data_IF_739070880594
#
_entry.id   IF_739070880594
#
_cell.length_a   1.000
_cell.length_b   1.000
_cell.length_c   1.000
_cell.angle_alpha   90.00
_cell.angle_beta   90.00
_cell.angle_gamma   90.00
#
_symmetry.space_group_name_H-M   'P 1'
#
loop_
_entity.id
_entity.type
_entity.pdbx_description
1 polymer ?
#
# COMPACT_ATOMS: atom_id res chain seq x y z
N UNK A 1 -11.70 -3.61 -10.15
CA UNK A 1 -10.73 -3.75 -9.88
C UNK A 1 -10.85 -3.59 -8.20
N UNK A 2 -10.51 -4.31 -7.36
CA UNK A 2 -10.49 -3.86 -5.73
C UNK A 2 -9.49 -2.93 -5.75
N UNK A 3 -9.78 -2.07 -4.77
CA UNK A 3 -8.69 -0.86 -4.46
C UNK A 3 -7.78 -1.47 -3.57
N UNK A 4 -8.01 -2.48 -2.85
CA UNK A 4 -6.85 -2.60 -2.03
C UNK A 4 -5.61 -3.84 -3.36
N UNK A 5 -6.05 -4.48 -3.92
CA UNK A 5 -4.96 -4.59 -5.23
C UNK A 5 -4.26 -3.50 -5.66
N UNK A 6 -5.53 -2.41 -5.94
CA UNK A 6 -4.33 -1.37 -6.55
C UNK A 6 -3.51 -0.79 -5.87
N UNK A 7 -3.92 -0.68 -4.25
CA UNK A 7 -2.70 0.18 -3.51
C UNK A 7 -1.64 -1.23 -2.61
N UNK A 8 -2.04 -2.53 -3.15
CA UNK A 8 -0.94 -3.52 -3.03
C UNK A 8 0.32 -3.54 -4.45
N UNK A 9 -0.21 -2.79 -5.26
CA UNK A 9 0.87 -3.08 -6.27
C UNK A 9 1.74 -1.44 -6.59
N UNK A 10 0.85 -0.53 -6.13
CA UNK A 10 1.63 0.94 -5.99
C UNK A 10 1.99 1.09 -4.94
N UNK A 11 2.09 0.45 -3.99
CA UNK A 11 2.89 -0.12 -2.34
C UNK A 11 4.25 -0.54 -3.20
N UNK A 12 4.15 -1.26 -4.03
CA UNK A 12 5.94 -2.25 -4.33
C UNK A 12 6.07 -1.22 -5.68
N UNK A 13 5.65 -0.33 -6.31
CA UNK A 13 6.26 0.42 -7.31
C UNK A 13 6.85 1.34 -6.46
N UNK A 14 5.95 2.56 -5.52
CA UNK A 14 6.78 3.34 -4.87
C UNK A 14 8.03 2.41 -3.98
N UNK A 15 8.01 1.15 -3.57
CA UNK A 15 8.78 1.00 -3.04
C UNK A 15 10.66 0.73 -3.76
N UNK A 16 10.23 0.52 -4.99
CA UNK A 16 10.77 0.51 -6.25
C UNK A 16 11.40 1.59 -6.55
N UNK A 17 11.29 2.44 -6.87
CA UNK A 17 11.39 4.01 -6.70
C UNK A 17 11.90 4.77 -5.62
N UNK A 18 11.95 4.14 -4.60
CA UNK A 18 12.62 4.86 -3.27
C UNK A 18 11.43 5.45 -2.42
N UNK A 19 10.02 5.46 -3.02
CA UNK A 19 9.57 6.31 -1.85
C UNK A 19 8.70 6.04 -1.02
N UNK A 20 9.34 4.87 -0.76
CA UNK A 20 8.89 4.27 1.01
C UNK A 20 10.28 4.25 1.98
N UNK A 21 11.15 5.67 2.12
CA UNK A 21 12.18 5.70 2.89
C UNK A 21 12.03 4.79 4.36
N UNK A 22 12.99 4.53 4.58
CA UNK A 22 12.73 3.65 6.78
C UNK A 22 11.74 2.37 6.36
N UNK A 23 10.85 1.92 5.59
CA UNK A 23 10.58 0.69 5.21
C UNK A 23 10.83 -0.21 4.18
N UNK A 24 11.49 -1.55 4.98
CA UNK A 24 12.06 -2.66 4.32
C UNK A 24 11.05 -3.02 3.62
N UNK A 25 12.06 -4.02 2.62
CA UNK A 25 10.98 -4.79 1.95
C UNK A 25 10.19 -5.78 1.97
N UNK A 26 10.79 -6.53 2.96
CA UNK A 26 9.72 -7.44 4.06
C UNK A 26 8.68 -6.74 4.32
N UNK A 27 8.98 -5.71 4.77
CA UNK A 27 7.44 -5.34 5.14
C UNK A 27 6.55 -4.82 4.00
N UNK A 28 6.76 -4.53 2.78
CA UNK A 28 5.65 -3.93 1.59
C UNK A 28 5.29 -5.44 0.99
N UNK A 29 6.00 -6.32 1.09
CA UNK A 29 5.59 -7.65 0.48
C UNK A 29 4.67 -8.33 1.61
N UNK A 30 4.77 -8.44 3.05
CA UNK A 30 3.77 -8.55 3.61
C UNK A 30 2.50 -7.73 3.32
N UNK A 31 2.42 -6.90 3.86
CA UNK A 31 0.92 -5.72 3.71
C UNK A 31 0.99 -5.89 1.88
N UNK A 32 1.84 -5.67 0.79
CA UNK A 32 1.10 -6.08 -0.43
C UNK A 32 0.14 -7.70 -0.06
N UNK A 33 1.03 -8.79 0.12
CA UNK A 33 0.39 -9.81 0.18
C UNK A 33 -0.96 -9.55 1.03
N UNK A 34 -1.19 -9.22 1.97
CA UNK A 34 -2.46 -9.06 3.08
C UNK A 34 -3.46 -8.34 2.49
N UNK A 35 -3.02 -7.31 1.71
CA UNK A 35 -3.88 -6.39 0.65
C UNK A 35 -4.68 -7.36 -0.17
N UNK A 36 -3.84 -7.71 -0.84
CA UNK A 36 -4.32 -8.84 -1.95
C UNK A 36 -5.05 -9.89 -1.79
N UNK A 37 -4.61 -10.89 -0.36
CA UNK A 37 -5.47 -11.65 -0.22
C UNK A 37 -6.69 -11.64 0.73
N UNK A 38 -6.55 -9.96 1.19
CA UNK A 38 -8.00 -9.51 1.79
C UNK A 38 -7.79 -9.87 3.09
N UNK A 39 -6.72 -9.97 4.02
CA UNK A 39 -6.35 -10.68 5.35
C UNK A 39 -6.77 -9.01 5.68
N UNK A 40 -6.30 -7.85 5.25
CA UNK A 40 -6.55 -6.61 5.86
C UNK A 40 -6.87 -5.58 4.97
N UNK A 41 -7.98 -4.71 5.50
CA UNK A 41 -8.18 -3.35 4.50
C UNK A 41 -7.37 -2.74 4.30
N UNK A 42 -7.58 -1.44 3.68
CA UNK A 42 -6.43 -0.06 3.59
C UNK A 42 -7.21 0.50 4.61
N UNK A 43 -8.45 0.53 5.71
CA UNK A 43 -8.64 1.09 6.69
C UNK A 43 -7.95 1.04 7.87
N UNK A 44 -8.19 -0.84 7.88
CA UNK A 44 -6.96 -1.56 9.03
C UNK A 44 -5.40 -1.19 8.48
N UNK A 45 -4.84 -1.13 7.35
CA UNK A 45 -3.45 -0.47 7.50
C UNK A 45 -3.17 0.66 8.08
N UNK A 46 -3.88 1.57 7.42
CA UNK A 46 -4.16 2.69 7.94
C UNK A 46 -3.88 3.35 9.65
N UNK A 47 -4.74 2.69 10.46
CA UNK A 47 -5.41 2.69 11.42
C UNK A 47 -3.82 1.95 12.24
N UNK A 48 -3.43 0.67 12.36
CA UNK A 48 -3.01 -0.58 12.69
C UNK A 48 -1.25 -0.03 12.26
N UNK A 49 -1.55 0.48 10.88
CA UNK A 49 -0.20 1.07 10.90
C UNK A 49 0.44 2.46 10.40
N UNK A 50 0.54 3.21 11.49
CA UNK A 50 0.96 4.28 11.49
C UNK A 50 1.96 4.76 10.53
N UNK A 51 3.21 4.12 10.41
CA UNK A 51 4.65 4.46 9.21
C UNK A 51 3.57 4.49 7.83
N UNK A 52 2.57 3.51 7.77
CA UNK A 52 2.19 3.19 5.94
C UNK A 52 0.64 4.49 5.98
N UNK A 53 0.22 4.91 7.02
CA UNK A 53 -0.61 5.60 6.51
C UNK A 53 -0.46 6.92 6.06
N UNK A 54 0.42 7.83 5.87
CA UNK A 54 1.04 8.82 4.78
C UNK A 54 0.83 7.80 3.34
N UNK A 55 1.89 6.76 3.40
CA UNK A 55 2.26 6.07 1.92
C UNK A 55 1.05 5.54 1.49
N UNK A 56 0.21 5.23 2.04
CA UNK A 56 -0.75 4.30 1.84
C UNK A 56 -1.77 5.79 0.76
N UNK A 57 -1.94 6.71 1.89
CA UNK A 57 -3.05 7.96 1.39
C UNK A 57 -2.07 8.19 -0.12
N UNK A 58 -0.38 8.72 0.15
CA UNK A 58 -0.20 8.70 -1.57
C UNK A 58 0.04 7.77 -2.60
N UNK A 59 -0.08 6.55 -2.26
CA UNK A 59 -0.27 5.41 -3.10
C UNK A 59 -1.41 5.48 -3.43
N UNK A 60 -2.75 5.59 -3.15
CA UNK A 60 -4.37 6.21 -3.06
C UNK A 60 -4.39 7.32 -4.25
N UNK A 61 -3.18 8.22 -3.55
CA UNK A 61 -3.59 9.46 -4.67
C UNK A 61 -2.81 9.37 -6.51
N UNK A 62 -2.04 8.56 -6.35
CA UNK A 62 -1.31 8.03 -7.61
C UNK A 62 -1.94 7.22 -8.30
N UNK A 63 -2.90 6.24 -7.70
CA UNK A 63 -3.34 5.20 -8.60
C UNK A 63 -4.82 6.09 -9.64
N UNK A 64 -4.92 6.05 -11.01
CA UNK A 64 -5.40 6.81 -11.82
C UNK A 64 -7.05 6.36 -11.31
N UNK A 65 -7.63 7.08 -11.04
CA UNK A 65 -8.85 6.89 -11.39
C UNK A 65 -9.53 6.75 -12.55
N UNK A 66 -9.56 5.54 -12.67
CA UNK A 66 -10.65 5.45 -14.05
C UNK A 66 -11.66 5.90 -14.36
N UNK A 67 -12.21 6.85 -14.26
CA UNK A 67 -13.72 7.37 -14.83
C UNK A 67 -14.42 6.50 -16.07
#
# INVERSE_FOLDING_TARGET
>A
MKKEYLVADELQCMFLEGSLPGIKEEIVNLVSKQLRTGDITIAELIEDYPLFKDKVIQAMERIPISN
#
